data_IF_387413800266
#
_entry.id   IF_387413800266
#
_cell.length_a   1.000
_cell.length_b   1.000
_cell.length_c   1.000
_cell.angle_alpha   90.00
_cell.angle_beta   90.00
_cell.angle_gamma   90.00
#
_symmetry.space_group_name_H-M   'P 1'
#
loop_
_entity.id
_entity.type
_entity.pdbx_description
1 polymer ?
#
# COMPACT_ATOMS: atom_id res chain seq x y z
N UNK A 1 -3.89 -18.83 25.56
CA UNK A 1 -3.94 -17.71 26.19
C UNK A 1 -3.90 -16.13 25.68
N UNK A 2 -4.38 -14.94 25.89
CA UNK A 2 -4.45 -13.90 25.51
C UNK A 2 -3.51 -13.19 25.78
N UNK A 3 -3.25 -12.29 25.07
CA UNK A 3 -2.29 -10.74 24.54
C UNK A 3 -2.56 -9.34 24.34
N UNK A 4 -2.74 -8.65 24.63
CA UNK A 4 -3.08 -7.28 24.52
C UNK A 4 -2.01 -6.89 23.15
N UNK A 5 -2.12 -6.05 22.19
CA UNK A 5 -1.75 -5.67 21.06
C UNK A 5 -1.95 -4.62 20.97
N UNK A 6 -1.19 -3.25 20.62
CA UNK A 6 -1.41 -1.93 20.36
C UNK A 6 -1.88 -1.55 19.22
N UNK A 7 -2.52 -1.63 17.90
CA UNK A 7 -2.02 -1.14 16.58
C UNK A 7 -2.04 0.07 16.02
N UNK A 8 -1.95 0.36 14.87
CA UNK A 8 -1.27 1.47 14.25
C UNK A 8 -1.93 2.62 14.76
N UNK A 9 -3.42 2.66 15.53
CA UNK A 9 -4.28 3.58 15.00
C UNK A 9 -4.65 3.67 16.84
N UNK A 10 -3.55 3.08 17.49
CA UNK A 10 -3.35 2.96 18.91
C UNK A 10 -4.30 2.34 19.92
N UNK A 11 -5.04 2.06 19.17
CA UNK A 11 -5.72 0.85 19.93
C UNK A 11 -5.54 -0.70 20.44
N UNK A 12 -6.03 -0.74 22.00
CA UNK A 12 -5.75 -2.11 22.14
C UNK A 12 -6.40 -3.10 21.71
N UNK A 13 -6.15 -4.28 21.21
CA UNK A 13 -6.84 -5.09 20.49
C UNK A 13 -6.32 -6.98 21.49
N UNK A 14 -7.42 -7.31 22.07
CA UNK A 14 -7.46 -8.65 23.21
C UNK A 14 -6.85 -9.66 21.57
N UNK A 15 -6.10 -10.46 21.35
CA UNK A 15 -6.01 -11.71 20.83
C UNK A 15 -5.30 -12.76 21.33
N UNK A 16 -6.42 -14.28 21.00
CA UNK A 16 -6.08 -15.31 21.16
C UNK A 16 -4.36 -15.77 21.00
N UNK A 17 -4.22 -16.21 21.32
CA UNK A 17 -2.66 -16.41 20.79
C UNK A 17 -2.55 -18.22 21.24
N UNK A 18 -1.39 -19.17 20.42
CA UNK A 18 -1.11 -18.78 19.08
C UNK A 18 -2.46 -18.34 17.69
N UNK A 19 -2.12 -17.65 17.06
CA UNK A 19 -3.21 -17.30 16.00
C UNK A 19 -2.77 -18.49 15.12
N UNK A 20 -4.16 -19.02 14.69
CA UNK A 20 -4.25 -20.25 14.20
C UNK A 20 -5.10 -19.67 12.79
N UNK A 21 -6.09 -18.41 13.13
CA UNK A 21 -6.97 -18.16 12.00
C UNK A 21 -7.21 -16.93 11.57
N UNK A 22 -6.88 -16.31 10.88
CA UNK A 22 -6.70 -15.00 10.04
C UNK A 22 -6.96 -14.60 9.31
N UNK A 23 -7.77 -14.09 9.18
CA UNK A 23 -8.87 -13.18 7.91
C UNK A 23 -7.98 -11.31 7.23
N UNK A 24 -7.23 -11.66 6.23
CA UNK A 24 -6.75 -10.52 5.82
C UNK A 24 -7.50 -9.75 4.63
N UNK A 25 -7.65 -8.62 5.14
CA UNK A 25 -8.32 -7.39 3.98
C UNK A 25 -7.85 -6.25 3.15
N UNK A 26 -6.15 -6.55 3.31
CA UNK A 26 -5.44 -5.92 2.32
C UNK A 26 -4.12 -6.57 1.40
N UNK A 27 -4.30 -6.22 0.41
CA UNK A 27 -3.73 -7.14 -0.49
C UNK A 27 -2.11 -7.25 -0.47
N UNK A 28 -1.17 -6.18 0.12
CA UNK A 28 0.00 -5.91 0.47
C UNK A 28 0.08 -6.88 1.97
N UNK A 29 -0.38 -6.52 3.08
CA UNK A 29 -0.48 -7.13 4.07
C UNK A 29 -0.51 -8.44 3.98
N UNK A 30 -1.15 -9.43 3.10
CA UNK A 30 -1.88 -10.46 2.67
C UNK A 30 -0.84 -10.81 2.12
N UNK A 31 0.60 -10.52 1.58
CA UNK A 31 1.56 -10.72 0.80
C UNK A 31 2.75 -10.90 1.98
N UNK A 32 2.78 -9.83 2.66
CA UNK A 32 3.43 -10.11 3.92
C UNK A 32 3.45 -11.35 4.49
N UNK A 33 2.13 -11.85 5.58
CA UNK A 33 1.97 -13.06 5.86
C UNK A 33 2.37 -13.79 5.30
N UNK A 34 2.60 -14.39 3.65
CA UNK A 34 3.02 -15.35 3.36
C UNK A 34 4.45 -15.54 3.20
N UNK A 35 4.87 -13.93 3.06
CA UNK A 35 6.29 -14.19 2.38
C UNK A 35 6.63 -14.28 4.37
N UNK A 36 6.32 -13.98 5.20
CA UNK A 36 6.24 -14.27 6.98
C UNK A 36 6.13 -15.95 7.25
N UNK A 37 5.82 -16.70 6.07
CA UNK A 37 6.11 -17.95 6.43
C UNK A 37 4.48 -18.66 6.82
N UNK A 38 3.32 -17.95 6.90
CA UNK A 38 2.01 -18.55 7.33
C UNK A 38 1.79 -19.22 6.09
N UNK A 39 0.71 -20.01 6.41
CA UNK A 39 0.11 -20.52 5.40
C UNK A 39 -1.49 -21.11 5.77
N UNK A 40 -1.75 -22.02 6.70
CA UNK A 40 -2.86 -22.89 7.24
C UNK A 40 -3.96 -21.58 7.72
N UNK A 41 -2.54 -20.96 8.25
CA UNK A 41 -3.76 -19.59 9.67
C UNK A 41 -3.96 -18.78 8.85
N UNK A 42 -4.18 -18.48 7.56
CA UNK A 42 -4.60 -17.72 6.55
C UNK A 42 -6.00 -18.43 6.23
N UNK A 43 -7.12 -17.62 6.79
CA UNK A 43 -8.12 -18.99 6.57
C UNK A 43 -9.32 -17.60 5.26
N UNK A 44 -9.30 -16.34 5.04
CA UNK A 44 -9.48 -15.78 4.17
C UNK A 44 -8.73 -14.31 3.70
N UNK A 45 -9.30 -13.99 2.77
CA UNK A 45 -8.70 -12.72 1.71
C UNK A 45 -9.40 -12.16 0.83
N UNK A 46 -9.31 -11.15 0.27
CA UNK A 46 -9.96 -9.86 -0.17
C UNK A 46 -9.57 -10.80 -1.70
N UNK A 47 -11.10 -10.56 -2.94
CA UNK A 47 -10.74 -10.96 -3.69
C UNK A 47 -9.47 -9.98 -4.97
N UNK A 48 -8.98 -8.70 -4.08
CA UNK A 48 -7.78 -7.74 -4.57
C UNK A 48 -6.39 -8.21 -4.33
N UNK A 49 -6.25 -9.36 -3.37
CA UNK A 49 -5.12 -10.12 -2.66
C UNK A 49 -4.84 -11.27 -3.56
N UNK A 50 -4.07 -10.58 -4.64
CA UNK A 50 -3.71 -11.40 -5.92
C UNK A 50 -2.73 -11.99 -5.91
N UNK A 51 -1.51 -11.37 -4.79
CA UNK A 51 -0.43 -12.08 -4.28
C UNK A 51 -0.65 -13.16 -3.12
N UNK A 52 -0.17 -14.10 -3.27
CA UNK A 52 0.96 -14.82 -3.70
C UNK A 52 -0.29 -15.53 -4.67
N UNK A 53 -0.26 -15.87 -5.83
CA UNK A 53 -1.17 -16.43 -6.50
C UNK A 53 -1.61 -17.49 -6.22
N UNK A 54 -1.01 -18.85 -4.89
CA UNK A 54 -1.65 -20.19 -4.66
C UNK A 54 -2.08 -19.43 -3.31
N UNK A 55 -2.52 -18.90 -2.74
CA UNK A 55 -3.64 -18.11 -2.14
C UNK A 55 -5.06 -17.57 -2.95
N UNK A 56 -4.67 -16.86 -3.83
CA UNK A 56 -5.42 -16.25 -4.37
C UNK A 56 -6.32 -17.23 -5.21
N UNK A 57 -5.88 -18.59 -5.57
CA UNK A 57 -6.41 -19.54 -6.13
C UNK A 57 -7.50 -20.81 -5.54
N UNK A 58 -6.93 -20.51 -3.69
CA UNK A 58 -7.25 -21.63 -2.91
C UNK A 58 -7.76 -21.13 -1.55
N UNK A 59 -7.64 -19.60 -0.85
CA UNK A 59 -8.33 -19.04 -0.22
C UNK A 59 -9.78 -18.81 -0.46
N UNK A 60 -11.02 -18.70 0.78
CA UNK A 60 -12.11 -18.24 0.33
C UNK A 60 -11.55 -16.59 0.27
N UNK A 61 -12.67 -16.31 -0.31
CA UNK A 61 -12.91 -14.46 -0.78
C UNK A 61 -13.57 -14.26 -0.24
N UNK A 62 -13.55 -13.15 0.83
CA UNK A 62 -14.43 -12.38 1.71
C UNK A 62 -14.71 -11.02 1.21
N UNK A 63 -15.15 -10.85 -0.19
CA UNK A 63 -15.30 -9.65 -0.78
C UNK A 63 -14.24 -8.53 -1.38
N UNK A 64 -14.34 -7.26 -1.75
CA UNK A 64 -13.72 -6.42 -1.75
C UNK A 64 -12.34 -5.47 -0.53
N UNK A 65 -11.91 -4.90 -0.93
CA UNK A 65 -11.08 -4.47 0.18
C UNK A 65 -11.83 -3.08 0.88
N UNK A 66 -12.99 -2.28 -0.03
CA UNK A 66 -13.77 -1.44 0.36
C UNK A 66 -15.06 -1.93 0.97
N UNK A 67 -15.91 -3.24 0.53
CA UNK A 67 -16.85 -3.80 0.26
C UNK A 67 -16.67 -5.56 0.59
N UNK A 68 -16.06 -5.48 1.95
CA UNK A 68 -15.82 -6.89 2.02
C UNK A 68 -16.95 -7.13 2.91
N UNK A 69 -17.48 -8.76 2.96
CA UNK A 69 -18.86 -9.52 4.22
C UNK A 69 -18.90 -9.82 5.23
N UNK A 70 -19.45 -9.09 6.36
CA UNK A 70 -18.87 -9.34 7.77
C UNK A 70 -19.44 -10.63 7.99
N UNK A 71 -20.81 -11.23 7.12
CA UNK A 71 -21.33 -12.56 7.44
C UNK A 71 -20.15 -13.33 6.91
N UNK A 72 -19.38 -13.60 5.78
CA UNK A 72 -18.28 -14.43 5.10
C UNK A 72 -17.17 -14.58 5.99
N UNK A 73 -16.72 -13.01 6.43
CA UNK A 73 -15.36 -13.28 7.43
C UNK A 73 -16.20 -13.80 8.61
N UNK A 74 -17.14 -14.00 9.43
CA UNK A 74 -17.85 -14.57 10.98
C UNK A 74 -17.71 -15.99 10.61
N UNK A 75 -18.34 -16.55 9.22
CA UNK A 75 -18.48 -17.67 8.80
C UNK A 75 -17.01 -18.70 8.47
N UNK A 76 -15.66 -17.96 8.87
CA UNK A 76 -14.42 -18.57 9.01
C UNK A 76 -14.12 -18.40 9.83
N UNK A 77 -15.03 -18.20 11.30
CA UNK A 77 -14.69 -18.07 12.68
C UNK A 77 -13.34 -17.86 12.89
N UNK A 78 -12.22 -16.33 12.27
CA UNK A 78 -11.22 -15.67 12.55
C UNK A 78 -10.83 -15.56 14.22
N UNK A 79 -9.68 -15.76 14.46
CA UNK A 79 -9.18 -14.98 16.05
C UNK A 79 -8.46 -13.79 15.77
N UNK A 80 -8.36 -13.20 14.22
CA UNK A 80 -7.88 -11.88 14.17
C UNK A 80 -8.53 -11.06 12.27
N UNK A 81 -9.01 -10.56 12.58
CA UNK A 81 -8.64 -9.67 11.11
C UNK A 81 -7.46 -8.61 11.10
N UNK A 82 -7.42 -8.67 10.17
CA UNK A 82 -5.85 -7.71 9.82
C UNK A 82 -6.73 -6.31 8.70
N UNK A 83 -6.65 -5.43 8.80
CA UNK A 83 -7.32 -4.33 7.75
C UNK A 83 -6.20 -2.97 7.99
N UNK A 84 -6.88 -1.95 7.00
CA UNK A 84 -5.84 -0.49 7.03
C UNK A 84 -6.49 0.51 6.85
N UNK A 85 -6.13 1.65 7.33
CA UNK A 85 -7.31 2.44 7.67
C UNK A 85 -7.59 3.40 6.19
N UNK A 86 -7.17 3.19 5.58
CA UNK A 86 -6.83 3.85 3.90
C UNK A 86 -7.85 3.20 3.26
N UNK A 87 -7.31 1.52 3.54
CA UNK A 87 -8.25 0.49 2.60
C UNK A 87 -9.41 0.37 2.35
N UNK A 88 -9.36 0.21 3.52
CA UNK A 88 -11.00 -0.35 4.57
C UNK A 88 -12.03 0.66 4.77
N UNK A 89 -13.25 0.78 4.87
CA UNK A 89 -14.09 1.62 5.25
C UNK A 89 -14.54 1.31 6.83
N UNK A 90 -14.67 2.49 7.00
CA UNK A 90 -14.74 2.72 8.62
C UNK A 90 -15.71 1.86 9.20
N UNK A 91 -17.13 2.03 8.41
CA UNK A 91 -18.21 1.47 8.77
C UNK A 91 -18.09 -0.13 8.96
N UNK A 92 -17.46 -0.54 7.78
CA UNK A 92 -17.04 -1.97 7.78
C UNK A 92 -16.57 -2.49 8.84
N UNK A 93 -15.36 -1.80 9.03
CA UNK A 93 -14.04 -2.30 10.48
C UNK A 93 -15.43 -2.00 11.56
N UNK A 94 -15.97 -1.25 12.07
CA UNK A 94 -16.88 -0.92 13.26
C UNK A 94 -18.14 -1.94 13.42
N UNK A 95 -18.34 -2.27 12.41
CA UNK A 95 -19.21 -3.95 12.25
C UNK A 95 -18.60 -5.00 12.47
N UNK A 96 -17.31 -5.29 11.95
CA UNK A 96 -16.71 -6.39 12.79
C UNK A 96 -15.75 -6.38 13.71
N UNK A 97 -15.48 -5.18 14.46
CA UNK A 97 -14.85 -4.47 15.77
C UNK A 97 -16.14 -5.14 16.89
N UNK A 98 -17.16 -5.23 16.53
CA UNK A 98 -18.20 -5.67 17.64
C UNK A 98 -18.17 -7.17 17.93
N UNK A 99 -17.93 -7.59 16.98
CA UNK A 99 -17.78 -9.22 17.00
C UNK A 99 -16.55 -10.31 17.22
N UNK A 100 -15.59 -9.50 16.26
CA UNK A 100 -14.13 -9.88 16.53
C UNK A 100 -12.83 -9.27 16.50
N UNK A 101 -11.73 -9.83 16.78
CA UNK A 101 -10.56 -9.15 17.35
C UNK A 101 -10.48 -8.36 15.66
N UNK A 102 -9.79 -6.88 15.66
CA UNK A 102 -9.61 -6.21 14.40
C UNK A 102 -8.40 -5.20 14.64
N UNK A 103 -6.96 -5.69 14.21
CA UNK A 103 -6.18 -4.94 14.47
C UNK A 103 -5.69 -4.15 12.98
N UNK A 104 -5.55 -2.82 12.83
CA UNK A 104 -5.69 -1.64 12.15
C UNK A 104 -4.01 -1.29 11.57
N UNK A 105 -3.74 -1.10 10.46
CA UNK A 105 -2.96 -0.41 10.05
C UNK A 105 -2.68 0.65 10.01
N UNK A 106 -2.20 1.72 10.31
CA UNK A 106 -1.89 3.37 9.45
C UNK A 106 -0.74 3.89 8.69
N UNK A 107 -0.13 3.52 7.63
CA UNK A 107 1.84 3.49 7.43
C UNK A 107 1.07 4.82 5.90
N UNK A 108 1.73 5.73 6.34
CA UNK A 108 1.90 7.18 5.70
C UNK A 108 3.29 7.10 4.74
N UNK A 109 4.17 6.03 5.44
CA UNK A 109 5.66 6.66 5.48
C UNK A 109 7.01 5.05 5.44
N UNK A 110 7.86 5.32 5.25
CA UNK A 110 8.73 3.84 5.48
C UNK A 110 8.97 3.53 6.92
N UNK A 111 8.92 4.88 8.02
CA UNK A 111 9.06 3.99 8.87
C UNK A 111 7.77 3.49 9.49
N UNK A 112 6.46 4.12 9.34
CA UNK A 112 5.56 3.12 9.24
C UNK A 112 5.70 2.06 8.76
N UNK A 113 5.70 1.78 7.98
CA UNK A 113 5.59 0.49 7.09
C UNK A 113 6.51 -1.10 7.78
N UNK A 114 8.10 -0.34 8.09
CA UNK A 114 8.90 -1.18 9.02
C UNK A 114 8.06 -1.32 10.02
N UNK A 115 7.76 -0.13 11.12
CA UNK A 115 7.10 -1.07 12.89
C UNK A 115 5.70 -1.95 12.20
N UNK A 116 4.57 -1.37 11.01
CA UNK A 116 3.78 -2.37 10.89
C UNK A 116 4.11 -4.05 10.90
N UNK A 117 5.53 -4.12 10.00
CA UNK A 117 5.77 -5.37 9.19
C UNK A 117 6.00 -6.33 10.71
N UNK A 118 7.13 -5.30 11.78
CA UNK A 118 7.58 -5.68 12.69
C UNK A 118 6.56 -6.33 13.48
N UNK A 119 5.21 -5.80 14.11
CA UNK A 119 3.83 -5.88 14.87
C UNK A 119 3.17 -6.99 14.00
N UNK A 120 3.34 -7.07 12.76
CA UNK A 120 2.68 -8.15 12.25
C UNK A 120 2.97 -9.61 12.49
N UNK A 121 4.83 -9.23 12.42
CA UNK A 121 5.18 -10.68 12.46
C UNK A 121 5.25 -11.07 14.01
N UNK A 122 4.99 -10.28 15.36
CA UNK A 122 4.77 -10.19 16.65
C UNK A 122 3.42 -10.97 17.20
N UNK A 123 2.47 -10.42 16.46
CA UNK A 123 0.79 -10.78 16.48
C UNK A 123 0.93 -12.23 15.95
N UNK A 124 1.80 -12.49 15.00
CA UNK A 124 1.77 -13.93 14.09
C UNK A 124 2.69 -15.21 14.52
N UNK A 125 3.85 -14.35 15.84
CA UNK A 125 4.55 -15.56 16.09
C UNK A 125 6.00 -15.79 15.45
N UNK A 126 6.55 -14.66 14.26
CA UNK A 126 7.11 -14.87 13.36
C UNK A 126 8.22 -13.52 13.83
N UNK A 127 8.44 -13.08 14.70
CA UNK A 127 9.06 -11.74 15.16
C UNK A 127 10.36 -11.66 14.48
N UNK A 128 10.97 -12.93 14.49
CA UNK A 128 12.13 -13.05 13.91
C UNK A 128 12.27 -12.74 12.01
N UNK A 129 11.38 -13.60 11.48
CA UNK A 129 11.54 -13.18 10.27
C UNK A 129 11.37 -11.66 9.61
N UNK A 130 10.07 -10.88 10.45
CA UNK A 130 9.84 -10.12 10.27
C UNK A 130 10.88 -8.94 10.57
N UNK A 131 11.71 -9.19 11.46
CA UNK A 131 12.97 -8.49 12.14
C UNK A 131 14.01 -8.78 11.14
N UNK A 132 14.12 -9.82 10.37
CA UNK A 132 15.42 -9.57 8.93
C UNK A 132 14.98 -9.25 8.00
N UNK A 133 13.39 -9.20 7.66
CA UNK A 133 12.83 -9.09 6.21
C UNK A 133 13.08 -6.89 7.00
N UNK A 134 12.72 -6.60 7.72
CA UNK A 134 13.14 -5.19 8.09
C UNK A 134 14.42 -4.50 7.68
N UNK A 135 15.54 -5.37 8.68
CA UNK A 135 16.78 -4.92 8.11
C UNK A 135 17.20 -4.98 6.69
N UNK A 136 16.99 -5.89 6.16
CA UNK A 136 16.71 -6.15 4.40
C UNK A 136 16.50 -5.12 3.92
N UNK A 137 15.35 -4.77 4.11
CA UNK A 137 14.34 -3.66 3.83
C UNK A 137 15.22 -2.12 3.79
N UNK A 138 15.78 -1.73 4.90
CA UNK A 138 16.32 -0.70 5.35
C UNK A 138 17.16 -0.59 4.67
N UNK A 139 18.25 -1.34 4.16
CA UNK A 139 19.40 -1.36 3.77
C UNK A 139 19.66 -1.52 2.32
N UNK A 140 18.14 -1.85 1.88
CA UNK A 140 18.35 -1.46 0.01
C UNK A 140 17.48 -0.22 -0.03
N UNK A 141 17.12 0.33 0.68
CA UNK A 141 16.27 1.65 0.85
C UNK A 141 17.45 2.65 0.79
N UNK A 142 18.49 2.74 1.91
CA UNK A 142 19.72 3.50 2.03
C UNK A 142 20.94 3.62 0.84
N UNK A 143 20.25 2.47 0.04
CA UNK A 143 21.16 2.50 -1.54
C UNK A 143 20.47 3.39 -2.72
N UNK A 144 19.47 3.90 -2.58
CA UNK A 144 18.61 4.40 -3.49
C UNK A 144 18.93 5.58 -3.62
N UNK A 145 19.73 6.10 -4.66
CA UNK A 145 19.88 7.60 -5.26
C UNK A 145 18.55 8.19 -5.15
N UNK A 146 19.34 9.73 -5.46
CA UNK A 146 17.89 10.31 -4.70
C UNK A 146 17.70 11.14 -6.42
N UNK A 147 16.45 11.45 -6.61
CA UNK A 147 16.48 12.42 -8.08
C UNK A 147 16.86 13.92 -7.79
N UNK A 148 17.11 14.53 -8.82
CA UNK A 148 17.68 16.35 -8.87
C UNK A 148 16.71 16.74 -8.59
N UNK A 149 15.25 16.79 -7.21
CA UNK A 149 14.72 17.30 -7.37
C UNK A 149 13.60 17.81 -8.50
N UNK A 150 13.52 16.57 -9.39
CA UNK A 150 12.36 16.54 -10.37
C UNK A 150 11.21 17.20 -10.15
N UNK A 151 10.38 17.76 -10.33
CA UNK A 151 9.14 18.13 -10.68
C UNK A 151 8.10 16.69 -10.92
N UNK A 152 7.33 16.29 -9.73
CA UNK A 152 6.75 14.97 -10.25
C UNK A 152 5.49 15.24 -9.47
N UNK A 153 4.20 14.74 -10.66
CA UNK A 153 2.55 14.25 -10.99
C UNK A 153 2.84 12.97 -10.80
N UNK A 154 2.39 12.71 -10.03
CA UNK A 154 1.52 10.97 -9.87
C UNK A 154 0.37 10.71 -9.98
N UNK A 155 -0.21 9.94 -11.29
CA UNK A 155 -1.80 10.13 -11.68
C UNK A 155 -2.04 8.43 -11.44
N UNK A 156 -3.36 8.44 -10.41
CA UNK A 156 -3.46 7.26 -9.96
C UNK A 156 -4.94 6.86 -10.38
N UNK A 157 -6.11 7.78 -11.32
CA UNK A 157 -6.82 7.45 -11.62
C UNK A 157 -7.27 8.23 -13.20
N UNK A 158 -7.99 8.60 -13.73
CA UNK A 158 -8.77 9.08 -14.99
C UNK A 158 -9.74 9.15 -15.25
N UNK A 159 -10.68 10.11 -15.18
CA UNK A 159 -11.88 10.44 -15.76
C UNK A 159 -12.59 10.30 -13.87
N UNK A 160 -12.18 11.75 -13.16
CA UNK A 160 -11.72 12.70 -13.68
C UNK A 160 -9.85 12.21 -13.41
N UNK A 161 -9.37 13.00 -13.75
CA UNK A 161 -7.89 12.72 -13.15
C UNK A 161 -7.70 12.69 -11.80
N UNK A 162 -7.07 11.68 -11.04
CA UNK A 162 -6.67 11.73 -9.60
C UNK A 162 -5.13 11.92 -9.37
N UNK A 163 -4.26 12.48 -8.50
CA UNK A 163 -3.23 12.41 -8.23
C UNK A 163 -2.87 12.06 -7.03
N UNK A 164 -1.66 11.22 -6.58
CA UNK A 164 -1.17 11.15 -5.14
C UNK A 164 -0.49 12.29 -4.82
N UNK A 165 -1.37 13.29 -3.49
CA UNK A 165 -1.03 14.49 -3.03
C UNK A 165 -0.40 14.03 -1.98
N UNK A 166 0.21 14.87 -0.56
CA UNK A 166 0.68 14.58 0.65
C UNK A 166 0.13 14.11 1.19
N UNK A 167 0.28 13.11 2.53
CA UNK A 167 -0.04 12.56 3.56
C UNK A 167 -0.55 11.29 2.99
N UNK A 168 -0.03 11.13 1.81
CA UNK A 168 -0.04 9.50 1.14
C UNK A 168 1.39 8.99 1.17
N UNK A 169 0.98 7.37 1.48
CA UNK A 169 2.61 6.26 1.31
C UNK A 169 2.94 7.08 -0.06
N UNK A 170 2.69 6.63 -0.92
CA UNK A 170 3.23 7.33 -2.17
C UNK A 170 3.93 8.56 -2.81
N UNK A 171 3.31 9.47 -1.86
CA UNK A 171 3.98 10.73 -1.54
C UNK A 171 5.23 10.60 -0.96
N UNK A 172 5.43 9.72 0.02
CA UNK A 172 6.76 9.87 1.10
C UNK A 172 7.74 9.00 -0.43
N UNK A 173 7.47 7.88 -0.44
CA UNK A 173 8.10 7.40 -1.54
C UNK A 173 8.74 7.95 -2.50
N UNK A 174 8.01 8.77 -3.43
CA UNK A 174 8.35 9.86 -3.99
C UNK A 174 9.84 10.84 -3.36
N UNK A 175 9.11 11.35 -2.55
CA UNK A 175 9.70 12.50 -1.90
C UNK A 175 10.90 12.15 -1.24
N UNK A 176 10.26 11.70 0.00
CA UNK A 176 11.54 11.05 1.08
C UNK A 176 12.54 9.82 0.84
N UNK A 177 11.68 8.86 -0.20
CA UNK A 177 12.63 7.93 -0.39
C UNK A 177 13.48 8.54 -1.97
N UNK A 178 12.91 8.66 -3.20
CA UNK A 178 13.21 9.13 -4.12
C UNK A 178 13.42 10.26 -4.37
N UNK A 179 13.85 11.45 -4.03
CA UNK A 179 14.21 12.75 -3.64
C UNK A 179 13.46 13.59 -4.85
N UNK A 180 11.68 13.02 -5.25
CA UNK A 180 11.48 13.98 -6.11
C UNK A 180 10.76 15.14 -5.54
N UNK A 181 10.01 15.62 -5.67
CA UNK A 181 9.12 17.20 -5.61
C UNK A 181 7.89 16.83 -5.83
N UNK A 182 6.77 16.75 -5.05
CA UNK A 182 5.51 16.85 -5.55
C UNK A 182 5.36 18.13 -5.79
N UNK A 183 4.66 18.29 -7.16
CA UNK A 183 4.06 19.41 -7.76
C UNK A 183 2.69 19.68 -6.97
N UNK A 184 1.90 18.91 -6.55
CA UNK A 184 0.72 19.55 -5.96
C UNK A 184 0.81 20.63 -4.39
N UNK A 185 0.63 21.40 -3.83
CA UNK A 185 0.41 22.08 -2.90
C UNK A 185 -0.23 21.32 -1.83
N UNK A 186 0.68 21.19 -0.60
CA UNK A 186 0.37 20.33 0.96
C UNK A 186 -1.26 20.65 1.43
N UNK A 187 -2.07 21.25 0.49
CA UNK A 187 -3.50 21.77 1.10
C UNK A 187 -4.10 20.77 0.53
N UNK A 188 -3.46 20.55 -0.96
CA UNK A 188 -4.42 19.82 -1.84
C UNK A 188 -5.31 18.37 -1.69
N UNK A 189 -4.62 18.17 -0.27
CA UNK A 189 -5.41 17.02 0.13
C UNK A 189 -4.61 15.26 -0.41
N UNK A 190 -5.45 14.29 0.49
CA UNK A 190 -4.72 12.68 -0.08
C UNK A 190 -4.82 12.48 -1.72
N UNK A 191 -5.95 12.66 -1.93
CA UNK A 191 -5.73 12.42 -3.88
C UNK A 191 -7.00 13.28 -4.19
N UNK A 192 -6.21 14.24 -4.36
CA UNK A 192 -7.18 15.88 -5.64
C UNK A 192 -7.72 15.38 -6.71
N UNK A 193 -8.50 16.12 -7.33
CA UNK A 193 -8.57 15.64 -8.70
C UNK A 193 -7.30 16.55 -9.71
N UNK A 194 -7.54 16.41 -11.01
CA UNK A 194 -6.29 17.58 -11.37
C UNK A 194 -7.10 17.77 -12.60
N UNK A 195 -8.04 18.71 -13.31
CA UNK A 195 -7.81 18.69 -14.58
C UNK A 195 -7.45 19.24 -15.15
N UNK A 196 -7.18 19.49 -16.57
CA UNK A 196 -6.79 19.75 -17.99
C UNK A 196 -6.18 21.42 -17.84
N UNK A 197 -6.36 22.55 -17.14
CA UNK A 197 -6.56 23.71 -16.70
C UNK A 197 -5.33 23.36 -15.34
N UNK A 198 -5.43 23.05 -14.76
CA UNK A 198 -4.56 22.76 -13.81
C UNK A 198 -2.98 21.56 -13.75
N UNK A 199 -3.11 20.91 -14.65
CA UNK A 199 -2.38 20.14 -14.94
C UNK A 199 -1.07 21.11 -16.00
N UNK A 200 -1.79 21.73 -16.69
CA UNK A 200 -0.55 23.07 -17.79
C UNK A 200 -0.17 23.77 -16.49
N UNK A 201 -1.02 24.17 -15.29
CA UNK A 201 -0.52 25.30 -14.63
C UNK A 201 0.48 24.64 -13.70
N UNK A 202 0.15 23.51 -13.32
CA UNK A 202 1.57 22.73 -12.63
C UNK A 202 2.60 22.21 -12.89
N UNK A 203 2.76 22.19 -14.28
CA UNK A 203 4.69 22.40 -15.00
C UNK A 203 4.93 21.33 -14.30
N UNK A 204 4.92 19.83 -14.28
CA UNK A 204 5.53 19.17 -14.04
C UNK A 204 6.76 18.59 -14.66
N UNK A 205 7.74 18.22 -14.13
CA UNK A 205 8.95 17.46 -15.41
C UNK A 205 8.63 16.01 -15.88
N UNK A 206 8.40 15.55 -15.01
CA UNK A 206 7.79 14.17 -14.66
C UNK A 206 5.96 13.68 -14.09
N UNK A 207 5.60 13.36 -15.36
CA UNK A 207 3.83 12.50 -14.65
C UNK A 207 3.87 11.01 -14.69
N UNK A 208 4.37 10.96 -13.58
CA UNK A 208 4.15 9.40 -13.42
C UNK A 208 2.65 8.94 -13.82
N UNK A 209 2.28 7.82 -14.74
CA UNK A 209 1.76 7.16 -14.87
C UNK A 209 1.09 5.48 -14.43
N UNK A 210 0.24 5.45 -12.60
CA UNK A 210 0.26 4.26 -12.11
C UNK A 210 -0.40 3.19 -12.62
N UNK A 211 -0.25 1.82 -12.91
CA UNK A 211 -0.45 0.62 -13.23
C UNK A 211 -2.16 0.13 -12.46
N UNK A 212 -2.15 0.91 -11.18
CA UNK A 212 -3.14 0.74 -10.39
C UNK A 212 -3.62 2.02 -9.60
N UNK A 213 -4.36 1.86 -8.89
CA UNK A 213 -5.45 1.18 -8.91
C UNK A 213 -6.45 1.65 -10.78
N UNK A 214 -6.18 2.56 -11.15
CA UNK A 214 -6.43 2.47 -12.69
C UNK A 214 -5.52 1.79 -13.48
N UNK A 215 -6.04 1.07 -14.82
CA UNK A 215 -4.60 0.82 -15.54
C UNK A 215 -4.93 1.25 -16.92
N UNK A 216 -3.70 2.81 -16.22
CA UNK A 216 -2.74 3.38 -17.58
C UNK A 216 -2.54 2.76 -18.65
N UNK A 217 -3.06 3.31 -20.27
CA UNK A 217 -2.25 2.34 -20.94
C UNK A 217 -1.41 3.31 -21.95
N UNK A 218 -0.74 3.00 -23.10
CA UNK A 218 0.13 4.19 -23.90
C UNK A 218 -0.98 4.83 -25.19
N UNK A 219 -2.51 4.61 -24.78
CA UNK A 219 -3.37 5.72 -25.26
C UNK A 219 -3.77 6.99 -24.08
N UNK A 220 -3.38 6.50 -23.05
CA UNK A 220 -3.78 7.57 -21.96
C UNK A 220 -2.10 8.14 -21.71
N UNK A 221 -0.91 7.99 -22.01
CA UNK A 221 0.57 8.60 -22.27
C UNK A 221 0.58 9.56 -23.45
N UNK A 222 -0.10 9.28 -24.77
CA UNK A 222 -0.24 10.07 -25.50
C UNK A 222 -0.77 11.36 -25.58
N UNK A 223 -1.97 10.75 -24.43
CA UNK A 223 -3.39 12.12 -24.63
C UNK A 223 -2.81 13.31 -23.41
N UNK A 224 -1.98 12.83 -22.35
CA UNK A 224 -0.81 13.55 -21.50
C UNK A 224 -0.11 14.64 -21.84
N UNK A 225 0.96 13.67 -22.89
CA UNK A 225 1.78 13.99 -23.93
C UNK A 225 1.38 15.35 -24.76
N UNK A 226 -0.02 15.56 -25.41
CA UNK A 226 -0.52 16.71 -26.14
C UNK A 226 -1.03 17.32 -25.12
N UNK A 227 -0.84 17.08 -23.53
CA UNK A 227 -1.45 18.47 -22.52
C UNK A 227 -0.29 18.93 -22.03
N UNK A 228 1.13 18.04 -22.20
CA UNK A 228 2.23 18.29 -21.13
C UNK A 228 3.36 18.28 -22.14
N UNK A 229 3.60 18.85 -23.40
CA UNK A 229 4.98 19.08 -24.23
C UNK A 229 5.96 18.73 -23.60
N UNK A 230 6.64 19.31 -22.63
CA UNK A 230 7.83 19.55 -22.15
C UNK A 230 7.82 18.16 -20.77
N UNK A 231 6.99 17.92 -20.43
CA UNK A 231 7.31 16.54 -19.27
C UNK A 231 7.46 15.44 -19.92
N UNK A 232 8.01 14.32 -19.06
CA UNK A 232 8.58 13.15 -19.68
C UNK A 232 7.01 12.60 -18.85
N UNK A 233 6.59 11.74 -19.89
CA UNK A 233 5.29 11.00 -19.26
C UNK A 233 6.25 9.46 -19.09
N UNK A 234 6.26 9.02 -17.82
CA UNK A 234 6.50 7.90 -17.46
C UNK A 234 5.37 6.64 -16.88
N UNK A 235 5.28 5.58 -17.49
CA UNK A 235 4.59 4.28 -17.00
C UNK A 235 5.06 3.98 -15.66
N UNK A 236 4.58 3.76 -14.52
CA UNK A 236 5.38 3.14 -13.66
C UNK A 236 3.98 2.19 -12.89
N UNK A 237 5.12 0.94 -12.15
CA UNK A 237 4.56 -0.46 -11.46
C UNK A 237 3.92 0.40 -10.19
N UNK A 238 2.59 0.42 -10.07
CA UNK A 238 1.93 0.99 -9.03
C UNK A 238 2.45 0.73 -7.70
N UNK A 239 2.28 -0.82 -7.82
CA UNK A 239 2.57 -1.76 -6.49
C UNK A 239 3.67 -1.41 -6.11
N UNK A 240 4.87 -0.69 -6.62
CA UNK A 240 6.33 -0.46 -5.66
C UNK A 240 6.44 0.62 -5.28
N UNK A 241 5.23 1.94 -5.16
CA UNK A 241 4.69 2.68 -4.68
C UNK A 241 3.96 3.36 -3.87
N UNK A 242 2.41 2.25 -3.99
CA UNK A 242 1.71 1.76 -3.19
C UNK A 242 1.48 0.47 -2.01
N UNK A 243 2.47 -0.32 -1.70
CA UNK A 243 2.61 -1.32 -1.49
C UNK A 243 3.35 -1.72 -0.27
N UNK A 244 3.11 -1.21 1.03
CA UNK A 244 3.70 -1.66 2.05
C UNK A 244 3.74 -3.34 2.74
N UNK A 245 4.61 -3.42 2.68
CA UNK A 245 4.79 -4.84 3.32
C UNK A 245 6.48 -5.54 2.53
N UNK A 246 6.19 -6.91 2.74
CA UNK A 246 7.01 -7.49 1.74
C UNK A 246 7.61 -7.14 0.44
N UNK A 247 6.72 -6.58 -0.11
CA UNK A 247 7.08 -6.21 -1.62
C UNK A 247 7.90 -5.23 -1.65
N UNK A 248 8.44 -4.31 -0.38
CA UNK A 248 9.17 -3.48 -0.30
C UNK A 248 10.69 -4.01 -0.87
N UNK A 249 11.16 -5.02 -0.46
CA UNK A 249 12.25 -6.08 -0.80
C UNK A 249 12.73 -5.75 -2.68
N UNK A 250 11.33 -5.74 -3.10
CA UNK A 250 11.53 -5.43 -4.44
C UNK A 250 11.21 -4.27 -5.30
N UNK A 251 10.75 -3.39 -4.33
CA UNK A 251 10.33 -1.57 -4.92
C UNK A 251 12.07 -1.26 -4.81
N UNK A 252 12.84 -1.65 -3.86
CA UNK A 252 14.47 -0.49 -3.77
C UNK A 252 14.66 -1.00 -5.18
N UNK A 253 15.06 -2.15 -5.87
CA UNK A 253 15.71 -1.64 -7.01
C UNK A 253 14.70 -1.26 -8.30
N UNK A 254 14.07 -1.14 -8.37
CA UNK A 254 12.54 -0.75 -9.35
C UNK A 254 13.14 0.53 -8.96
N UNK A 255 12.77 1.38 -8.37
CA UNK A 255 12.92 2.87 -7.71
C UNK A 255 14.41 3.13 -7.84
N UNK A 256 14.78 2.52 -7.86
CA UNK A 256 16.34 2.99 -8.88
C UNK A 256 16.17 3.25 -10.31
N UNK A 257 15.67 2.19 -10.86
CA UNK A 257 15.48 2.25 -12.33
C UNK A 257 14.61 3.49 -12.86
N UNK A 258 14.10 3.75 -12.00
CA UNK A 258 12.67 4.83 -12.29
C UNK A 258 13.74 5.79 -12.17
N UNK A 259 14.10 6.16 -11.00
CA UNK A 259 15.18 7.75 -10.68
C UNK A 259 16.14 7.79 -12.15
N UNK A 260 16.98 6.62 -12.47
CA UNK A 260 17.95 6.14 -13.47
C UNK A 260 17.22 6.95 -14.83
N UNK A 261 15.99 6.77 -15.29
CA UNK A 261 15.59 7.10 -16.26
C UNK A 261 14.94 8.68 -16.27
N UNK A 262 14.60 9.69 -15.65
CA UNK A 262 14.68 11.10 -15.57
C UNK A 262 15.83 11.27 -14.90
N UNK A 263 16.77 11.54 -14.49
CA UNK A 263 18.01 12.05 -14.31
C UNK A 263 18.83 12.10 -15.71
#
# INVERSE_FOLDING_TARGET
MHGVFTDQMNRQVLIAQPLQRIVSLVPSQTELLYDLGLNEEVVGITKFCIYPQKWYRNKPRVGGTKNFSVQKIVALNPQLVIGNKEENTRQGIEELEKILPVWMSDVQNLPDAIAMIQQIGQLCGKTDAAFQMTQQIQRLFEQIPKAHGQRVLYLIWRNPYMAAGHQTFINAMLTHVCGFTNVLPPEAGRYPQVDVSLLRELQPDVVMLSSEPYPFTPKHTAEIEEILHRATILPVNGEFFSWYGSRLLHAAPYLKQVIDRVN
#
